data_IF_242396917484
#
_entry.id   IF_242396917484
#
_cell.length_a   1.000
_cell.length_b   1.000
_cell.length_c   1.000
_cell.angle_alpha   90.00
_cell.angle_beta   90.00
_cell.angle_gamma   90.00
#
_symmetry.space_group_name_H-M   'P 1'
#
loop_
_entity.id
_entity.type
_entity.pdbx_description
1 polymer ?
#
# COMPACT_ATOMS: atom_id res chain seq x y z
N UNK A 1 17.45 10.35 22.55
CA UNK A 1 16.64 11.29 21.04
C UNK A 1 15.76 10.73 21.81
N UNK A 2 13.99 11.87 21.66
CA UNK A 2 13.18 11.92 21.99
C UNK A 2 12.37 11.25 21.11
N UNK A 3 12.05 9.72 21.59
CA UNK A 3 11.20 8.88 20.68
C UNK A 3 9.64 9.23 20.21
N UNK A 4 9.16 9.59 19.08
CA UNK A 4 8.45 9.95 18.39
C UNK A 4 7.52 8.31 18.52
N UNK A 5 6.30 8.55 18.93
CA UNK A 5 5.18 7.54 18.87
C UNK A 5 4.82 7.61 17.45
N UNK A 6 5.09 6.33 16.39
CA UNK A 6 4.74 6.52 15.10
C UNK A 6 3.28 6.04 15.02
N UNK A 7 2.58 5.94 15.46
CA UNK A 7 1.28 5.02 15.48
C UNK A 7 0.00 5.80 16.16
N UNK A 8 -0.40 7.00 16.14
CA UNK A 8 -1.96 7.44 16.25
C UNK A 8 -2.57 7.59 15.09
N UNK A 9 -3.72 6.83 15.18
CA UNK A 9 -4.78 7.01 14.14
C UNK A 9 -6.39 7.84 15.20
N UNK A 10 -6.08 8.69 14.00
CA UNK A 10 -7.99 8.80 14.60
C UNK A 10 -8.81 8.32 14.62
N UNK A 11 -8.99 6.92 15.50
CA UNK A 11 -10.38 6.04 15.12
C UNK A 11 -10.98 7.09 16.04
N UNK A 12 -12.35 7.10 15.43
CA UNK A 12 -13.25 8.18 16.05
C UNK A 12 -14.05 7.37 17.20
N UNK A 13 -14.58 7.94 18.39
CA UNK A 13 -14.94 7.25 19.96
C UNK A 13 -16.20 6.57 19.22
N UNK A 14 -15.77 5.50 19.60
CA UNK A 14 -16.78 4.21 19.51
C UNK A 14 -17.37 3.17 18.63
N UNK A 15 -16.50 2.24 19.00
CA UNK A 15 -16.40 0.65 17.99
C UNK A 15 -14.77 0.51 18.42
N UNK A 16 -14.59 -0.74 18.85
CA UNK A 16 -13.22 -1.03 18.72
C UNK A 16 -13.32 -2.59 17.50
N UNK A 17 -12.52 -2.66 16.61
CA UNK A 17 -12.60 -3.81 15.56
C UNK A 17 -12.45 -5.65 16.30
N UNK A 18 -13.71 -5.96 15.69
CA UNK A 18 -14.07 -7.25 16.35
C UNK A 18 -13.55 -8.11 15.60
N UNK A 19 -12.57 -9.23 15.75
CA UNK A 19 -11.96 -10.29 15.05
C UNK A 19 -13.30 -11.32 14.83
N UNK A 20 -13.92 -11.71 13.52
CA UNK A 20 -14.81 -12.97 13.48
C UNK A 20 -14.30 -13.77 13.53
N UNK A 21 -12.82 -14.19 12.77
CA UNK A 21 -12.41 -15.60 12.78
C UNK A 21 -10.83 -15.66 12.81
N UNK A 22 -10.38 -16.94 12.55
CA UNK A 22 -8.96 -16.94 12.45
C UNK A 22 -8.59 -16.34 11.25
N UNK A 23 -7.42 -15.72 11.06
CA UNK A 23 -6.84 -15.42 9.56
C UNK A 23 -5.17 -15.47 9.50
N UNK A 24 -4.57 -15.30 8.51
CA UNK A 24 -3.29 -15.31 8.89
C UNK A 24 -2.65 -14.12 7.19
N UNK A 25 -1.34 -13.92 7.45
CA UNK A 25 -0.96 -13.08 6.13
C UNK A 25 0.65 -13.27 5.68
N UNK A 26 1.17 -13.02 5.30
CA UNK A 26 2.77 -12.98 5.40
C UNK A 26 3.02 -14.68 4.47
N UNK A 27 4.25 -14.79 4.62
CA UNK A 27 4.97 -16.51 4.41
C UNK A 27 6.16 -16.24 5.46
N UNK A 28 6.59 -17.31 5.34
CA UNK A 28 8.00 -17.77 5.84
C UNK A 28 9.11 -17.91 5.37
N UNK A 29 9.28 -16.43 4.14
CA UNK A 29 10.12 -16.23 3.01
C UNK A 29 10.96 -15.58 3.80
N UNK A 30 12.38 -15.61 3.37
CA UNK A 30 13.42 -14.60 3.87
C UNK A 30 12.84 -13.19 3.71
N UNK A 31 12.99 -12.25 4.51
CA UNK A 31 12.74 -11.24 4.53
C UNK A 31 11.18 -10.79 4.91
N UNK A 32 10.09 -11.65 5.07
CA UNK A 32 8.99 -11.57 5.23
C UNK A 32 8.29 -12.45 6.86
N UNK A 33 7.73 -11.90 7.23
CA UNK A 33 6.70 -12.48 8.22
C UNK A 33 5.32 -13.16 8.10
N UNK A 34 5.08 -14.52 8.61
CA UNK A 34 4.55 -15.00 9.05
C UNK A 34 3.42 -14.40 10.25
N UNK A 35 2.08 -13.45 9.87
CA UNK A 35 1.11 -13.09 11.06
C UNK A 35 -0.28 -13.79 10.89
N UNK A 36 -0.66 -14.74 12.08
CA UNK A 36 -1.60 -15.37 12.43
C UNK A 36 -2.45 -14.58 13.28
N UNK A 37 -3.82 -14.13 13.34
CA UNK A 37 -4.63 -13.63 14.28
C UNK A 37 -5.90 -14.27 14.40
N UNK A 38 -6.69 -14.55 15.49
CA UNK A 38 -7.91 -15.06 16.01
C UNK A 38 -8.14 -14.36 17.14
N UNK A 39 -9.58 -14.29 17.15
CA UNK A 39 -10.48 -14.08 18.58
C UNK A 39 -9.81 -14.59 19.63
N UNK A 40 -9.93 -13.69 20.87
CA UNK A 40 -9.76 -14.31 22.22
C UNK A 40 -10.20 -13.31 23.24
N UNK A 41 -9.58 -13.62 24.78
CA UNK A 41 -10.41 -12.90 25.46
C UNK A 41 -9.80 -11.45 25.83
N UNK A 42 -8.25 -11.72 25.34
CA UNK A 42 -7.69 -10.34 25.61
C UNK A 42 -6.41 -10.34 24.27
N UNK A 43 -5.65 -10.00 24.52
CA UNK A 43 -4.63 -9.49 23.88
C UNK A 43 -3.41 -10.00 24.24
N UNK A 44 -2.93 -11.84 23.25
CA UNK A 44 -1.79 -12.39 23.62
C UNK A 44 -0.91 -12.27 22.26
N UNK A 45 0.37 -11.59 23.08
CA UNK A 45 1.14 -12.17 21.21
C UNK A 45 2.08 -13.24 21.75
N UNK A 46 2.74 -14.25 20.93
CA UNK A 46 3.75 -14.93 20.53
C UNK A 46 4.18 -14.67 19.43
N UNK A 47 5.98 -14.59 20.00
CA UNK A 47 7.12 -14.43 18.50
C UNK A 47 7.88 -15.23 18.53
N UNK A 48 8.50 -15.85 17.32
CA UNK A 48 8.88 -16.71 17.31
C UNK A 48 10.27 -16.07 15.87
N UNK A 49 11.72 -15.42 16.14
CA UNK A 49 11.99 -15.06 15.32
C UNK A 49 13.52 -15.10 15.17
N UNK A 50 13.56 -15.51 13.51
CA UNK A 50 15.06 -16.19 13.17
C UNK A 50 16.20 -15.01 14.15
N UNK A 51 16.08 -13.84 13.79
CA UNK A 51 17.23 -12.98 14.38
C UNK A 51 17.28 -12.90 15.72
N UNK A 52 16.49 -13.83 16.12
CA UNK A 52 16.75 -14.14 17.83
C UNK A 52 16.07 -13.24 18.69
N UNK A 53 15.89 -13.75 19.89
CA UNK A 53 15.69 -13.15 21.35
C UNK A 53 15.46 -11.22 21.14
N UNK A 54 16.47 -10.82 21.21
CA UNK A 54 16.77 -9.38 21.29
C UNK A 54 15.55 -8.75 20.31
N UNK A 55 15.03 -9.38 18.97
CA UNK A 55 14.60 -7.95 18.35
C UNK A 55 12.74 -9.10 18.86
N UNK A 56 12.84 -9.93 19.16
CA UNK A 56 11.47 -10.26 19.84
C UNK A 56 10.24 -9.34 20.53
N UNK A 57 11.25 -7.94 21.51
CA UNK A 57 10.63 -7.06 22.27
C UNK A 57 10.08 -6.24 21.00
N UNK A 58 11.09 -5.85 20.22
CA UNK A 58 10.64 -4.85 19.34
C UNK A 58 9.25 -5.56 18.19
N UNK A 59 9.21 -6.81 17.98
CA UNK A 59 8.29 -7.27 17.48
C UNK A 59 6.99 -7.09 18.22
N UNK A 60 6.90 -7.74 19.45
CA UNK A 60 5.65 -7.57 20.59
C UNK A 60 5.45 -5.65 20.32
N UNK A 61 6.34 -5.08 20.31
CA UNK A 61 5.96 -3.30 20.42
C UNK A 61 5.35 -3.20 18.95
N UNK A 62 5.56 -3.37 18.19
CA UNK A 62 5.14 -3.19 16.45
C UNK A 62 3.71 -3.54 16.60
N UNK A 63 3.54 -5.26 16.70
CA UNK A 63 1.75 -5.67 17.13
C UNK A 63 1.54 -5.12 18.08
N UNK A 64 1.81 -4.52 18.99
CA UNK A 64 0.79 -3.52 20.05
C UNK A 64 0.40 -2.64 19.58
N UNK A 65 1.12 -1.72 18.79
CA UNK A 65 0.95 -0.41 18.18
C UNK A 65 0.22 -0.57 17.17
N UNK A 66 0.05 -2.02 16.51
CA UNK A 66 -1.19 -1.59 15.44
C UNK A 66 -2.34 -2.34 15.83
N UNK A 67 -2.04 -3.58 16.54
CA UNK A 67 -3.51 -3.69 17.66
C UNK A 67 -4.44 -2.13 18.14
N UNK A 68 -4.30 -1.67 18.91
CA UNK A 68 -3.81 -0.49 19.65
C UNK A 68 -4.55 0.28 18.41
N UNK A 69 -3.97 0.96 17.51
CA UNK A 69 -3.96 1.90 16.09
C UNK A 69 -5.89 1.22 15.71
N UNK A 70 -5.92 0.28 15.55
CA UNK A 70 -7.37 -0.85 15.50
C UNK A 70 -8.09 -1.04 16.16
N UNK A 71 -8.09 -0.36 17.47
CA UNK A 71 -8.85 -0.81 18.53
C UNK A 71 -9.30 -2.52 19.03
N UNK A 72 -8.64 -3.36 18.64
CA UNK A 72 -8.77 -4.68 18.80
C UNK A 72 -8.44 -4.63 20.09
N UNK A 73 -9.23 -4.86 21.01
CA UNK A 73 -9.55 -5.48 22.28
C UNK A 73 -8.87 -7.09 22.77
N UNK A 74 -9.30 -7.93 22.13
CA UNK A 74 -9.43 -9.66 21.81
C UNK A 74 -8.75 -10.13 20.85
N UNK A 75 -7.41 -10.57 20.92
CA UNK A 75 -6.63 -11.16 20.02
C UNK A 75 -5.38 -12.15 20.50
N UNK A 76 -5.40 -13.17 19.89
CA UNK A 76 -4.10 -14.45 20.03
C UNK A 76 -3.43 -13.91 18.56
N UNK A 77 -2.08 -13.27 18.56
CA UNK A 77 -1.24 -13.24 17.88
C UNK A 77 -0.29 -13.94 17.89
N UNK A 78 0.15 -14.52 16.54
CA UNK A 78 1.50 -15.50 16.40
C UNK A 78 2.26 -14.65 15.14
N UNK A 79 3.45 -14.72 15.95
CA UNK A 79 4.13 -14.09 14.48
C UNK A 79 5.78 -14.63 14.67
N UNK A 80 5.38 -15.39 13.08
CA UNK A 80 7.04 -16.41 12.78
C UNK A 80 7.95 -15.24 11.97
N UNK A 81 8.83 -14.54 12.25
CA UNK A 81 9.64 -13.70 11.46
C UNK A 81 11.04 -14.57 11.24
N UNK A 82 10.66 -14.10 10.13
CA UNK A 82 12.40 -14.53 8.84
C UNK A 82 13.20 -13.49 8.48
N UNK A 83 13.71 -12.30 9.25
CA UNK A 83 14.47 -10.78 8.80
C UNK A 83 13.31 -9.95 8.51
N UNK A 84 12.28 -9.84 8.75
CA UNK A 84 11.42 -8.84 7.90
C UNK A 84 11.66 -7.42 8.83
N UNK A 85 11.08 -6.53 8.29
CA UNK A 85 11.48 -5.04 9.00
C UNK A 85 10.04 -4.62 9.40
N UNK A 86 10.04 -3.82 10.27
CA UNK A 86 9.17 -3.69 11.36
C UNK A 86 7.55 -3.05 10.22
N UNK A 87 7.82 -2.36 9.28
CA UNK A 87 6.57 -2.39 8.35
C UNK A 87 6.45 -3.30 7.67
N UNK A 88 6.96 -4.46 7.08
CA UNK A 88 6.13 -5.61 6.79
C UNK A 88 5.53 -6.23 8.07
N UNK A 89 5.80 -6.65 9.10
CA UNK A 89 5.32 -6.94 10.00
C UNK A 89 3.97 -6.41 10.63
N UNK A 90 4.20 -5.20 10.51
CA UNK A 90 2.83 -4.38 10.15
C UNK A 90 1.79 -4.70 9.23
N UNK A 91 2.37 -4.77 8.02
CA UNK A 91 1.54 -5.05 6.99
C UNK A 91 1.01 -6.07 6.84
N UNK A 92 1.50 -7.12 7.31
CA UNK A 92 1.11 -8.71 7.52
C UNK A 92 0.25 -8.59 8.34
N UNK A 93 0.05 -7.93 9.68
CA UNK A 93 -0.50 -7.79 10.74
C UNK A 93 -1.98 -7.03 9.90
N UNK A 94 -1.44 -6.06 9.34
CA UNK A 94 -3.16 -5.30 9.05
C UNK A 94 -3.78 -6.29 8.12
N UNK A 95 -3.57 -7.22 6.70
CA UNK A 95 -3.48 -8.04 6.45
C UNK A 95 -4.61 -9.37 6.68
N UNK A 96 -3.85 -9.78 8.04
CA UNK A 96 -4.36 -10.98 8.92
C UNK A 96 -5.67 -10.32 9.28
N UNK A 97 -5.57 -8.87 10.15
CA UNK A 97 -6.65 -8.19 10.82
C UNK A 97 -8.06 -7.86 9.58
N UNK A 98 -7.54 -7.38 8.63
CA UNK A 98 -8.64 -7.10 7.46
C UNK A 98 -9.39 -8.36 6.68
N UNK A 99 -8.80 -9.52 7.01
CA UNK A 99 -9.21 -11.15 6.65
C UNK A 99 -9.78 -11.59 7.86
N UNK A 100 -9.16 -11.41 8.91
CA UNK A 100 -10.01 -11.69 10.25
C UNK A 100 -11.54 -10.80 10.60
N UNK A 101 -11.23 -9.50 10.48
CA UNK A 101 -12.43 -8.81 10.56
C UNK A 101 -13.48 -8.48 9.26
N UNK A 102 -12.84 -8.46 8.47
CA UNK A 102 -13.64 -8.13 7.32
C UNK A 102 -13.00 -7.01 7.14
N UNK A 103 -13.35 -6.21 5.63
CA UNK A 103 -13.26 -5.22 4.84
C UNK A 103 -14.41 -3.60 5.86
N UNK A 104 -13.16 -2.65 6.13
CA UNK A 104 -13.93 -1.42 6.44
C UNK A 104 -13.17 -0.54 6.70
N UNK A 105 -13.61 0.66 6.89
CA UNK A 105 -13.09 2.41 7.00
C UNK A 105 -11.83 2.37 7.57
N UNK A 106 -11.69 1.56 8.78
CA UNK A 106 -10.38 1.06 9.68
C UNK A 106 -9.43 0.92 8.62
N UNK A 107 -9.36 0.27 7.66
CA UNK A 107 -8.52 0.31 6.43
C UNK A 107 -7.67 1.08 5.72
N UNK A 108 -8.69 2.30 5.62
CA UNK A 108 -8.29 3.56 4.47
C UNK A 108 -7.86 4.25 4.91
N UNK A 109 -7.44 4.42 6.48
CA UNK A 109 -6.62 5.88 7.29
C UNK A 109 -5.64 5.94 6.78
N UNK A 110 -5.16 7.11 7.36
CA UNK A 110 -3.94 7.54 6.54
C UNK A 110 -2.82 7.56 7.36
N UNK A 111 -2.03 6.99 6.97
CA UNK A 111 -0.56 6.60 8.08
C UNK A 111 0.74 8.04 7.82
N UNK A 112 0.92 8.46 9.22
CA UNK A 112 1.88 9.26 9.46
C UNK A 112 3.02 8.74 8.48
N UNK A 113 3.55 10.11 7.71
CA UNK A 113 5.09 9.42 6.84
C UNK A 113 6.21 9.89 8.06
N UNK A 114 7.08 8.78 7.57
CA UNK A 114 8.06 8.35 8.63
C UNK A 114 9.49 9.62 8.38
N UNK A 115 8.58 10.57 6.82
CA UNK A 115 9.78 11.40 6.65
C UNK A 115 8.72 12.74 6.36
N UNK A 116 8.62 13.58 6.01
CA UNK A 116 7.84 14.44 5.62
C UNK A 116 8.10 14.21 3.86
N UNK A 117 7.07 14.54 2.80
CA UNK A 117 7.06 14.45 1.40
C UNK A 117 6.60 15.33 1.20
N UNK A 118 6.71 15.83 -0.20
CA UNK A 118 5.88 17.01 -1.10
C UNK A 118 5.14 16.30 -2.09
N UNK A 119 4.32 17.30 -2.95
CA UNK A 119 4.05 16.68 -3.98
C UNK A 119 4.73 16.98 -5.25
N UNK A 120 4.78 16.05 -6.11
CA UNK A 120 6.16 16.43 -7.15
C UNK A 120 5.60 17.22 -8.46
N UNK A 121 6.20 18.25 -9.22
CA UNK A 121 5.50 18.96 -9.73
C UNK A 121 5.15 18.24 -11.17
N UNK A 122 4.07 18.70 -12.11
CA UNK A 122 3.56 18.45 -13.20
C UNK A 122 4.74 17.58 -14.57
N UNK A 123 5.91 18.57 -14.57
CA UNK A 123 6.74 17.71 -15.63
C UNK A 123 7.82 17.59 -15.27
N UNK A 124 7.76 17.13 -13.49
CA UNK A 124 8.77 16.36 -13.10
C UNK A 124 9.66 15.09 -14.10
N UNK A 125 11.28 14.81 -14.22
CA UNK A 125 11.79 14.15 -14.50
C UNK A 125 11.38 12.57 -14.20
N UNK A 126 11.12 11.70 -15.60
CA UNK A 126 10.64 10.49 -15.32
C UNK A 126 11.34 9.43 -16.58
N UNK A 127 12.53 9.36 -16.76
CA UNK A 127 12.88 9.13 -17.09
C UNK A 127 13.76 7.32 -17.19
N UNK A 128 14.05 7.13 -16.12
CA UNK A 128 13.90 5.62 -15.22
C UNK A 128 12.39 5.43 -14.60
N UNK A 129 11.79 4.43 -14.87
CA UNK A 129 11.15 3.73 -13.67
C UNK A 129 11.38 2.36 -13.13
N UNK A 130 11.73 2.12 -12.00
CA UNK A 130 12.00 0.78 -11.42
C UNK A 130 10.44 0.13 -10.99
N UNK A 131 10.11 -0.75 -11.51
CA UNK A 131 8.63 -1.80 -11.00
C UNK A 131 9.27 -2.91 -10.10
N UNK A 132 8.52 -2.84 -9.19
CA UNK A 132 8.55 -3.32 -8.43
C UNK A 132 7.25 -4.55 -7.71
N UNK A 133 6.95 -5.67 -7.45
CA UNK A 133 6.05 -6.12 -7.43
C UNK A 133 5.65 -6.07 -5.78
N UNK A 134 4.29 -5.38 -5.61
CA UNK A 134 3.70 -4.99 -4.39
C UNK A 134 3.48 -6.34 -2.73
N UNK A 135 3.69 -7.37 -3.15
CA UNK A 135 3.47 -8.63 -2.77
C UNK A 135 5.35 -9.01 -1.88
N UNK A 136 6.10 -8.32 -2.19
CA UNK A 136 7.59 -8.60 -2.05
C UNK A 136 8.05 -8.05 -1.23
N UNK A 137 7.89 -8.60 -0.09
CA UNK A 137 8.80 -7.89 1.18
C UNK A 137 10.58 -7.66 0.87
N UNK A 138 11.11 -8.76 0.29
CA UNK A 138 12.36 -8.73 0.35
C UNK A 138 12.54 -7.65 -1.20
N UNK A 139 12.03 -7.44 -2.14
CA UNK A 139 12.28 -6.72 -3.08
C UNK A 139 12.11 -4.89 -2.36
N UNK A 140 11.21 -5.10 -1.76
CA UNK A 140 10.38 -3.97 -1.30
C UNK A 140 11.28 -3.01 -0.07
N UNK A 141 12.13 -4.17 0.60
CA UNK A 141 12.96 -3.78 2.00
C UNK A 141 14.03 -2.77 1.35
N UNK A 142 14.63 -2.53 0.18
CA UNK A 142 15.63 -1.92 -0.15
C UNK A 142 15.64 -1.21 -1.74
N UNK A 143 13.85 -0.91 -1.92
CA UNK A 143 13.58 -0.07 -2.95
C UNK A 143 14.37 1.36 -2.97
N UNK A 144 14.29 1.85 -1.57
CA UNK A 144 14.68 3.34 -1.36
C UNK A 144 16.68 3.68 -2.00
N UNK A 145 16.95 2.29 -2.22
CA UNK A 145 18.49 2.45 -2.32
C UNK A 145 19.18 2.92 -3.93
N UNK A 146 17.64 2.60 -4.99
CA UNK A 146 18.85 2.48 -6.31
C UNK A 146 18.65 3.70 -7.05
N UNK A 147 17.70 4.70 -6.16
CA UNK A 147 17.67 6.27 -6.66
C UNK A 147 17.02 6.34 -8.22
N UNK A 148 15.90 5.68 -8.67
CA UNK A 148 15.28 5.83 -9.84
C UNK A 148 14.95 7.07 -9.90
N UNK A 149 14.41 8.05 -10.94
CA UNK A 149 13.47 9.02 -11.33
C UNK A 149 12.14 8.81 -10.81
N UNK A 150 11.80 7.39 -10.73
CA UNK A 150 10.31 7.17 -10.82
C UNK A 150 10.37 5.56 -10.20
N UNK A 151 9.70 5.28 -8.78
CA UNK A 151 9.12 4.19 -8.20
C UNK A 151 7.85 3.75 -8.43
N UNK A 152 7.89 2.39 -9.27
CA UNK A 152 6.19 2.04 -9.39
C UNK A 152 6.11 0.88 -8.97
N UNK A 153 5.35 0.66 -7.60
CA UNK A 153 4.99 -0.13 -6.76
C UNK A 153 3.45 -0.92 -7.50
N UNK A 154 4.19 -2.01 -7.74
CA UNK A 154 2.70 -3.05 -8.47
C UNK A 154 2.03 -3.64 -7.61
N UNK A 155 0.91 -3.13 -7.97
CA UNK A 155 -0.83 -4.02 -7.36
C UNK A 155 -1.32 -4.86 -8.74
N UNK A 156 -0.43 -5.34 -10.01
CA UNK A 156 -1.44 -5.35 -10.94
C UNK A 156 -0.89 -7.02 -11.19
N UNK A 157 -0.02 -7.26 -12.22
CA UNK A 157 0.36 -8.55 -13.27
C UNK A 157 1.11 -8.84 -12.27
N UNK A 158 2.37 -8.21 -11.70
CA UNK A 158 3.31 -9.10 -11.26
C UNK A 158 2.44 -9.40 -9.01
N UNK A 159 1.51 -9.57 -8.92
CA UNK A 159 0.80 -9.67 -7.54
C UNK A 159 -0.57 -10.75 -7.85
N UNK A 160 -0.03 -12.07 -7.29
CA UNK A 160 -1.40 -13.05 -7.80
C UNK A 160 -2.49 -12.55 -6.67
N UNK A 161 -3.88 -13.23 -7.42
CA UNK A 161 -5.17 -12.24 -6.80
C UNK A 161 -5.78 -12.54 -5.14
N UNK A 162 -4.88 -14.06 -5.02
CA UNK A 162 -4.59 -13.96 -3.44
C UNK A 162 -4.09 -13.26 -2.70
N UNK A 163 -3.07 -12.83 -3.13
CA UNK A 163 -2.45 -11.48 -2.58
C UNK A 163 -2.64 -10.46 -2.36
N UNK A 164 -3.37 -9.86 -3.45
CA UNK A 164 -3.69 -8.49 -3.46
C UNK A 164 -3.94 -7.42 -2.55
N UNK A 165 -4.30 -8.39 -1.18
CA UNK A 165 -4.98 -7.42 -0.11
C UNK A 165 -4.16 -7.47 0.33
N UNK A 166 -2.79 -8.54 0.83
CA UNK A 166 -1.34 -8.27 1.65
C UNK A 166 -0.84 -7.50 1.08
N UNK A 167 -0.62 -7.16 -0.57
CA UNK A 167 0.10 -6.37 -1.35
C UNK A 167 0.02 -4.75 -0.89
N UNK A 168 -1.15 -4.60 -1.19
CA UNK A 168 -2.06 -3.60 -0.93
C UNK A 168 -1.24 -2.71 0.65
N UNK A 169 -1.61 -3.60 2.04
CA UNK A 169 -1.02 -3.10 3.30
C UNK A 169 0.47 -3.09 3.22
N UNK A 170 1.36 -3.82 2.04
CA UNK A 170 2.42 -3.84 2.57
C UNK A 170 3.03 -2.11 1.54
N UNK A 171 2.70 -2.34 0.44
CA UNK A 171 2.87 -1.00 -0.42
C UNK A 171 2.60 0.12 0.62
N UNK A 172 1.29 0.38 1.28
CA UNK A 172 0.80 1.67 2.14
C UNK A 172 2.09 1.74 3.02
N UNK A 173 2.21 0.46 3.85
CA UNK A 173 3.56 0.78 4.71
C UNK A 173 5.03 1.35 4.19
N UNK A 174 5.53 0.79 3.59
CA UNK A 174 6.72 1.10 2.56
C UNK A 174 6.54 2.75 2.34
N UNK A 175 5.32 2.64 1.39
CA UNK A 175 4.92 4.51 0.84
C UNK A 175 5.37 5.38 2.13
N UNK A 176 4.76 4.78 4.20
CA UNK A 176 4.97 5.83 4.86
C UNK A 176 6.10 5.72 5.50
N UNK A 177 7.05 4.97 5.63
CA UNK A 177 7.74 4.75 6.46
C UNK A 177 9.20 4.22 5.96
N UNK A 178 9.34 4.31 4.18
CA UNK A 178 10.73 4.22 3.58
C UNK A 178 10.73 6.21 3.70
N UNK A 179 12.39 6.47 3.16
CA UNK A 179 12.99 7.42 2.48
C UNK A 179 13.06 7.39 1.90
N UNK A 180 12.55 8.27 0.50
CA UNK A 180 13.19 7.45 -0.81
C UNK A 180 13.39 8.83 -1.17
N UNK A 181 13.73 10.01 -0.57
CA UNK A 181 14.36 11.09 -1.21
C UNK A 181 13.51 11.66 -1.91
N UNK A 182 14.47 12.02 -3.41
CA UNK A 182 13.84 13.28 -4.27
C UNK A 182 12.90 12.35 -5.26
N UNK A 183 13.13 10.52 -5.29
CA UNK A 183 12.45 9.56 -6.41
C UNK A 183 10.96 10.07 -5.79
N UNK A 184 10.19 10.06 -7.25
CA UNK A 184 9.28 10.39 -7.48
C UNK A 184 8.33 8.85 -6.77
N UNK A 185 7.15 8.77 -6.36
CA UNK A 185 6.73 7.22 -6.22
C UNK A 185 5.17 7.24 -6.91
N UNK A 186 4.99 5.85 -7.43
CA UNK A 186 3.99 5.92 -8.14
C UNK A 186 3.49 4.81 -7.74
N UNK A 187 2.35 4.17 -7.76
CA UNK A 187 1.64 2.84 -7.33
C UNK A 187 0.94 2.27 -9.02
N UNK A 188 1.13 1.28 -9.37
CA UNK A 188 0.29 0.91 -10.45
C UNK A 188 -0.85 -0.06 -9.75
N UNK A 189 -1.54 0.67 -9.78
CA UNK A 189 -3.39 0.02 -9.58
C UNK A 189 -3.93 -1.07 -10.18
N UNK A 190 -4.95 -2.03 -10.10
CA UNK A 190 -5.77 -2.96 -10.84
C UNK A 190 -6.66 -1.90 -11.70
N UNK A 191 -6.96 -2.39 -12.77
CA UNK A 191 -8.59 -1.91 -13.02
C UNK A 191 -9.35 -1.73 -12.13
N UNK A 192 -10.41 -0.50 -12.89
CA UNK A 192 -11.22 -0.11 -11.52
C UNK A 192 -12.48 -0.79 -10.78
N UNK A 193 -12.46 -1.60 -11.87
CA UNK A 193 -13.83 -2.58 -12.31
C UNK A 193 -13.02 -4.08 -11.71
N UNK A 194 -11.84 -4.09 -10.95
CA UNK A 194 -11.25 -5.30 -10.73
C UNK A 194 -10.40 -4.92 -9.64
N UNK A 195 -11.19 -4.20 -8.51
CA UNK A 195 -10.48 -4.23 -7.21
C UNK A 195 -9.44 -2.66 -7.65
N UNK A 196 -8.95 -2.11 -8.41
CA UNK A 196 -8.67 -0.65 -9.08
C UNK A 196 -9.30 0.09 -7.55
N UNK A 197 -10.80 -0.01 -7.02
CA UNK A 197 -10.78 1.03 -6.05
C UNK A 197 -10.34 0.96 -5.37
N UNK A 198 -10.47 -0.43 -4.84
CA UNK A 198 -9.81 -0.74 -3.01
C UNK A 198 -8.34 -0.35 -3.06
N UNK A 199 -7.78 -0.63 -3.81
CA UNK A 199 -6.07 -0.38 -3.96
C UNK A 199 -6.20 1.15 -3.87
N UNK A 200 -6.59 2.18 -4.15
CA UNK A 200 -6.86 3.39 -3.87
C UNK A 200 -7.33 3.64 -2.29
N UNK A 201 -8.22 2.97 -2.30
CA UNK A 201 -8.74 3.78 -0.93
C UNK A 201 -7.70 3.14 0.45
N UNK A 202 -7.16 2.11 0.19
CA UNK A 202 -5.71 2.11 0.60
C UNK A 202 -4.69 2.64 0.71
N UNK A 203 -4.15 2.40 -0.87
CA UNK A 203 -2.66 2.96 -0.87
C UNK A 203 -2.66 4.71 -0.80
N UNK A 204 -3.51 5.34 -1.05
CA UNK A 204 -3.66 7.04 -0.89
C UNK A 204 -3.38 7.28 0.54
N UNK A 205 -3.50 6.07 1.33
CA UNK A 205 -2.81 6.61 3.04
C UNK A 205 -1.58 6.77 2.86
N UNK A 206 -0.64 5.63 2.07
CA UNK A 206 0.99 6.02 2.13
C UNK A 206 1.02 7.52 1.55
N UNK A 207 0.21 8.26 0.58
CA UNK A 207 0.65 9.09 0.34
C UNK A 207 1.62 9.16 -1.20
N UNK A 208 0.90 8.17 -2.07
CA UNK A 208 2.01 8.50 -3.41
C UNK A 208 1.67 9.62 -3.77
N UNK A 209 2.98 10.07 -5.20
CA UNK A 209 2.90 11.24 -6.28
C UNK A 209 1.83 10.48 -7.23
N UNK A 210 1.55 9.49 -7.89
CA UNK A 210 0.90 9.23 -8.39
C UNK A 210 0.42 7.88 -8.59
N UNK A 211 -1.17 7.41 -9.57
CA UNK A 211 -1.14 6.53 -9.61
C UNK A 211 -1.25 6.29 -11.05
N UNK A 212 -0.93 4.54 -11.59
CA UNK A 212 -0.93 4.13 -13.10
C UNK A 212 -1.45 3.30 -12.88
N UNK A 213 -2.62 3.47 -13.66
CA UNK A 213 -3.36 2.54 -14.15
C UNK A 213 -3.36 1.79 -15.69
N UNK A 214 -3.43 0.71 -15.27
CA UNK A 214 -3.05 -0.44 -16.24
C UNK A 214 -4.45 -0.51 -17.17
N UNK A 215 -4.16 -1.00 -18.71
CA UNK A 215 -5.30 -1.48 -19.27
C UNK A 215 -6.46 -0.09 -19.85
N UNK A 216 -5.86 0.86 -19.77
CA UNK A 216 -6.59 2.13 -20.06
C UNK A 216 -7.17 2.21 -21.30
N UNK A 217 -8.62 2.26 -21.66
CA UNK A 217 -9.25 1.73 -22.99
C UNK A 217 -10.18 2.74 -22.97
N UNK A 218 -10.38 3.72 -22.25
CA UNK A 218 -11.35 5.06 -22.16
C UNK A 218 -11.31 6.16 -21.70
N UNK A 219 -11.34 7.32 -22.71
CA UNK A 219 -11.21 8.72 -21.71
C UNK A 219 -11.93 8.57 -20.38
N UNK A 220 -13.69 8.29 -20.45
CA UNK A 220 -14.68 7.98 -19.02
C UNK A 220 -13.86 7.27 -17.87
N UNK A 221 -12.84 6.18 -18.20
CA UNK A 221 -12.21 5.74 -16.81
C UNK A 221 -11.09 6.67 -16.19
N UNK A 222 -10.70 7.54 -17.18
CA UNK A 222 -9.08 8.84 -16.22
C UNK A 222 -10.21 9.34 -15.54
N UNK A 223 -11.44 10.07 -16.46
CA UNK A 223 -12.42 11.18 -15.62
C UNK A 223 -12.93 9.99 -14.20
N UNK A 224 -13.86 8.51 -14.08
CA UNK A 224 -13.68 8.49 -13.27
C UNK A 224 -12.60 8.41 -11.99
N UNK A 225 -10.98 7.89 -12.46
CA UNK A 225 -10.37 8.23 -11.76
C UNK A 225 -9.88 9.17 -11.28
N UNK A 226 -10.20 9.86 -12.05
CA UNK A 226 -9.39 11.37 -11.31
C UNK A 226 -10.55 12.31 -10.51
N UNK A 227 -12.09 11.48 -10.45
CA UNK A 227 -13.26 11.99 -9.47
C UNK A 227 -12.89 11.07 -8.15
N UNK A 228 -12.68 9.67 -8.28
CA UNK A 228 -11.70 8.99 -6.89
C UNK A 228 -10.94 9.65 -6.80
N UNK A 229 -10.26 9.89 -7.35
CA UNK A 229 -8.49 10.49 -6.07
C UNK A 229 -9.29 11.75 -6.10
N UNK A 230 -9.93 12.81 -6.50
CA UNK A 230 -10.21 14.04 -5.82
C UNK A 230 -11.01 13.73 -4.36
N UNK A 231 -12.09 12.92 -4.77
CA UNK A 231 -12.92 12.45 -3.15
C UNK A 231 -12.15 12.15 -1.74
N UNK A 232 -11.40 11.14 -2.25
CA UNK A 232 -10.40 10.35 -1.16
C UNK A 232 -9.47 11.67 -0.85
N UNK A 233 -8.73 12.50 -1.90
CA UNK A 233 -7.56 13.28 -1.16
C UNK A 233 -8.21 13.85 -0.45
N UNK A 234 -9.85 14.54 -0.28
CA UNK A 234 -10.08 15.61 0.43
C UNK A 234 -10.84 14.79 1.65
N UNK A 235 -11.09 13.86 1.82
CA UNK A 235 -11.40 12.57 2.84
C UNK A 235 -9.97 12.06 3.50
N UNK A 236 -9.06 12.31 3.38
CA UNK A 236 -7.77 11.69 3.87
C UNK A 236 -7.09 12.74 4.08
N UNK A 237 -6.99 13.97 3.72
CA UNK A 237 -6.35 15.41 4.31
C UNK A 237 -4.62 15.27 3.15
N UNK A 238 -5.14 14.77 1.42
CA UNK A 238 -3.53 14.65 1.18
C UNK A 238 -3.23 16.20 1.00
N UNK A 239 -1.85 16.76 1.19
CA UNK A 239 -1.63 18.00 1.02
C UNK A 239 -1.07 17.93 -0.72
N UNK A 240 -1.54 17.42 -1.51
CA UNK A 240 -0.92 17.55 -2.86
C UNK A 240 -1.89 17.09 -3.93
N UNK A 241 -2.09 16.87 -5.13
CA UNK A 241 -2.98 16.81 -6.37
C UNK A 241 -2.31 15.41 -6.33
N UNK A 242 -2.59 14.10 -6.38
CA UNK A 242 -1.96 12.68 -7.35
C UNK A 242 -2.35 12.70 -8.51
N UNK A 243 -1.33 12.21 -9.23
CA UNK A 243 -0.92 12.46 -10.61
C UNK A 243 -1.46 10.92 -11.56
N UNK A 244 -2.09 11.06 -12.75
CA UNK A 244 -2.14 9.67 -13.92
C UNK A 244 -1.37 9.34 -14.41
N UNK A 245 -0.64 8.12 -14.52
CA UNK A 245 -0.33 7.63 -16.16
C UNK A 245 -0.99 6.28 -16.33
N UNK A 246 -2.14 6.92 -17.13
CA UNK A 246 -2.05 5.57 -18.16
C UNK A 246 -1.40 4.78 -18.66
N UNK A 247 -1.68 3.31 -18.83
CA UNK A 247 -1.40 2.62 -19.89
C UNK A 247 -1.75 2.26 -20.74
N UNK A 248 -1.69 2.50 -22.00
CA UNK A 248 -1.86 1.87 -23.62
C UNK A 248 -1.14 0.91 -23.71
N UNK A 249 -2.20 -0.59 -24.01
CA UNK A 249 -1.72 -1.52 -23.90
C UNK A 249 -2.71 -2.22 -24.57
N UNK A 250 -3.53 -1.80 -25.36
CA UNK A 250 -4.47 -2.74 -25.73
C UNK A 250 -4.60 -1.85 -27.34
N UNK A 251 -5.39 -2.58 -28.29
CA UNK A 251 -5.71 -1.91 -29.58
C UNK A 251 -6.49 -0.49 -29.34
N UNK A 252 -7.77 -0.83 -28.43
CA UNK A 252 -8.25 -0.22 -28.16
C UNK A 252 -7.81 1.06 -27.35
N UNK A 253 -7.02 1.09 -26.48
CA UNK A 253 -6.19 2.23 -25.94
C UNK A 253 -4.85 3.00 -27.16
N UNK A 254 -4.50 2.25 -27.78
CA UNK A 254 -4.15 3.12 -28.79
C UNK A 254 -5.15 4.00 -29.69
N UNK A 255 -6.17 3.67 -30.01
CA UNK A 255 -7.51 3.62 -30.94
C UNK A 255 -7.89 5.36 -30.04
N UNK A 256 -7.62 4.98 -28.71
CA UNK A 256 -8.08 6.00 -27.87
C UNK A 256 -7.04 7.40 -27.21
N UNK A 257 -5.54 7.09 -27.00
CA UNK A 257 -4.66 7.18 -27.06
C UNK A 257 -4.64 8.85 -26.41
N UNK A 258 -5.22 9.54 -27.76
CA UNK A 258 -5.29 10.64 -27.85
C UNK A 258 -6.15 11.40 -26.72
N UNK A 259 -8.08 10.82 -26.61
CA UNK A 259 -8.98 11.71 -26.06
C UNK A 259 -8.13 10.96 -24.13
N UNK A 260 -7.76 9.75 -23.81
CA UNK A 260 -7.30 9.43 -22.73
C UNK A 260 -6.20 10.57 -22.39
N UNK A 261 -4.96 11.41 -22.90
CA UNK A 261 -4.76 11.62 -22.46
C UNK A 261 -5.17 13.07 -22.71
N UNK A 262 -6.30 13.68 -22.89
CA UNK A 262 -6.81 14.74 -23.11
C UNK A 262 -8.19 14.48 -21.86
N UNK A 263 -8.21 13.55 -21.48
CA UNK A 263 -9.60 13.27 -20.19
C UNK A 263 -9.37 14.03 -18.98
N UNK A 264 -8.00 14.10 -18.41
CA UNK A 264 -7.90 14.90 -17.05
C UNK A 264 -6.92 15.18 -17.19
N UNK A 265 -6.61 16.93 -16.07
CA UNK A 265 -5.35 17.76 -16.15
C UNK A 265 -4.08 16.86 -15.06
N UNK A 266 -5.03 16.02 -14.65
CA UNK A 266 -3.64 15.03 -13.85
C UNK A 266 -3.51 13.87 -14.59
N UNK A 267 -3.69 13.72 -15.66
CA UNK A 267 -3.03 13.26 -16.76
C UNK A 267 -1.10 13.71 -17.10
N UNK A 268 -0.06 13.10 -16.71
CA UNK A 268 0.68 13.69 -16.89
C UNK A 268 1.92 13.33 -17.88
N UNK A 269 1.78 11.62 -18.30
CA UNK A 269 2.62 10.79 -19.25
C UNK A 269 1.05 9.84 -19.53
N UNK A 270 1.92 8.98 -20.38
CA UNK A 270 0.68 7.94 -20.94
C UNK A 270 2.51 6.77 -20.91
N UNK A 271 2.39 5.70 -20.61
CA UNK A 271 2.97 4.73 -20.39
C UNK A 271 2.56 3.66 -21.61
N UNK A 272 3.30 3.37 -22.71
CA UNK A 272 2.99 1.78 -23.90
C UNK A 272 3.62 0.96 -23.13
N UNK A 273 2.59 -0.42 -23.21
CA UNK A 273 2.72 -1.66 -22.28
C UNK A 273 3.02 -2.33 -23.34
N UNK A 274 3.96 -2.78 -23.61
CA UNK A 274 4.38 -3.57 -25.50
C UNK A 274 3.84 -5.27 -25.32
N UNK A 275 4.25 -5.38 -23.78
CA UNK A 275 3.96 -7.36 -23.54
C UNK A 275 2.00 -7.64 -23.69
N UNK A 276 1.26 -6.86 -22.59
CA UNK A 276 0.33 -6.87 -23.37
C UNK A 276 -0.51 -6.63 -24.40
N UNK A 277 0.27 -5.84 -25.33
CA UNK A 277 -0.47 -5.28 -26.89
C UNK A 277 -0.14 -6.48 -27.57
N UNK A 278 0.33 -7.21 -27.51
CA UNK A 278 0.25 -8.47 -28.37
C UNK A 278 -0.36 -9.65 -28.62
#
# INVERSE_FOLDING_TARGET
MPRKRYWHCCCGEGGGMELLREARCGSEDRSDALVCVRPGPGVRVEVTSKTGPMYEARIREVVGEVLGSYGVAGAEVRVTEQGAYDHVIAARLEGALYRAAGAGEAFHQPLPLARPRQGSPRDHLRRTRLYIPGNNARLLAFCDTFGPDCLLLDLEDAVPPEEKDAARFLVRRVLATLDFGDTELWVRINPLDRGGEEDLRVVLGGKPHGICLPKAESPVEITRLAGLLYELEGRLGLPWRVWIMPIIESPKGVAQAADIARASERVVCLAFGAEDYT
#
